data_IF_463975121873
#
_entry.id   IF_463975121873
#
_cell.length_a   1.000
_cell.length_b   1.000
_cell.length_c   1.000
_cell.angle_alpha   90.00
_cell.angle_beta   90.00
_cell.angle_gamma   90.00
#
_symmetry.space_group_name_H-M   'P 1'
#
loop_
_entity.id
_entity.type
_entity.pdbx_description
1 polymer ?
#
# COMPACT_ATOMS: atom_id res chain seq x y z
N UNK A 1 -24.88 -10.81 -27.81
CA UNK A 1 -23.61 -10.06 -27.38
C UNK A 1 -23.78 -9.67 -25.80
N UNK A 2 -22.85 -10.10 -24.66
CA UNK A 2 -23.37 -9.28 -23.71
C UNK A 2 -22.66 -8.01 -23.41
N UNK A 3 -22.76 -7.17 -23.33
CA UNK A 3 -22.50 -5.53 -23.09
C UNK A 3 -22.26 -5.28 -21.36
N UNK A 4 -21.25 -5.26 -20.98
CA UNK A 4 -20.86 -5.09 -19.05
C UNK A 4 -20.15 -3.72 -19.49
N UNK A 5 -21.47 -2.62 -19.48
CA UNK A 5 -21.04 -1.02 -19.52
C UNK A 5 -20.08 -0.88 -18.62
N UNK A 6 -20.77 -1.18 -17.00
CA UNK A 6 -20.14 -1.01 -15.83
C UNK A 6 -18.76 -1.37 -15.26
N UNK A 7 -18.60 -2.54 -16.00
CA UNK A 7 -17.03 -3.03 -15.96
C UNK A 7 -16.46 -2.57 -16.94
N UNK A 8 -16.79 -1.66 -18.03
CA UNK A 8 -15.81 -1.04 -18.46
C UNK A 8 -15.71 0.34 -18.31
N UNK A 9 -16.72 0.76 -17.67
CA UNK A 9 -16.36 2.08 -16.81
C UNK A 9 -15.19 2.20 -15.59
N UNK A 10 -15.27 0.70 -15.09
CA UNK A 10 -15.02 0.56 -13.66
C UNK A 10 -13.44 0.01 -14.12
N UNK A 11 -12.40 -0.25 -15.33
CA UNK A 11 -11.53 -0.37 -16.06
C UNK A 11 -11.03 0.89 -16.47
N UNK A 12 -11.70 1.34 -17.46
CA UNK A 12 -11.52 2.56 -17.57
C UNK A 12 -10.85 4.19 -16.70
N UNK A 13 -11.56 3.55 -15.46
CA UNK A 13 -11.43 4.57 -14.00
C UNK A 13 -10.31 4.45 -13.41
N UNK A 14 -9.90 2.97 -13.68
CA UNK A 14 -9.14 2.25 -12.35
C UNK A 14 -8.18 3.10 -11.34
N UNK A 15 -7.61 3.68 -12.51
CA UNK A 15 -6.32 4.78 -12.25
C UNK A 15 -6.54 5.71 -11.54
N UNK A 16 -7.26 6.00 -12.28
CA UNK A 16 -7.98 7.50 -11.39
C UNK A 16 -8.09 7.38 -9.74
N UNK A 17 -9.30 6.13 -10.00
CA UNK A 17 -9.86 6.24 -8.40
C UNK A 17 -8.64 5.65 -7.51
N UNK A 18 -7.72 4.96 -7.90
CA UNK A 18 -6.42 4.42 -6.85
C UNK A 18 -5.48 5.68 -6.74
N UNK A 19 -5.41 6.11 -7.20
CA UNK A 19 -4.39 7.84 -7.40
C UNK A 19 -4.86 8.49 -6.45
N UNK A 20 -6.72 8.68 -6.91
CA UNK A 20 -7.45 9.27 -5.58
C UNK A 20 -7.59 9.31 -4.43
N UNK A 21 -7.73 7.77 -3.96
CA UNK A 21 -7.52 7.21 -2.63
C UNK A 21 -6.27 7.38 -1.80
N UNK A 22 -5.08 7.08 -3.21
CA UNK A 22 -3.28 7.33 -2.34
C UNK A 22 -3.89 9.13 -1.95
N UNK A 23 -3.85 10.02 -2.38
CA UNK A 23 -3.95 11.20 -1.73
C UNK A 23 -5.18 11.32 -0.79
N UNK A 24 -6.36 11.06 -0.77
CA UNK A 24 -7.28 10.62 0.20
C UNK A 24 -6.35 10.08 1.75
N UNK A 25 -5.63 9.02 1.51
CA UNK A 25 -4.81 8.29 2.41
C UNK A 25 -3.52 9.44 3.03
N UNK A 26 -2.72 10.09 2.11
CA UNK A 26 -2.03 11.21 2.74
C UNK A 26 -2.19 12.09 3.39
N UNK A 27 -3.85 12.64 3.44
CA UNK A 27 -4.28 13.98 4.08
C UNK A 27 -5.04 13.37 5.08
N UNK A 28 -5.29 12.29 5.40
CA UNK A 28 -5.41 11.38 6.62
C UNK A 28 -4.33 10.92 7.34
N UNK A 29 -3.37 10.63 6.57
CA UNK A 29 -1.90 10.46 7.38
C UNK A 29 -1.24 11.82 7.80
N UNK A 30 -1.82 12.88 7.28
CA UNK A 30 -0.81 14.32 7.74
C UNK A 30 -1.60 14.74 8.72
N UNK A 31 -3.41 14.52 8.58
CA UNK A 31 -4.35 15.16 10.18
C UNK A 31 -3.71 13.72 11.23
N UNK A 32 -3.15 13.10 11.34
CA UNK A 32 -2.76 11.71 12.50
C UNK A 32 -4.10 11.13 12.71
N UNK A 33 -4.89 10.94 11.43
CA UNK A 33 -5.82 9.70 11.65
C UNK A 33 -5.69 8.51 11.33
N UNK A 34 -4.54 8.36 10.85
CA UNK A 34 -3.35 6.96 10.50
C UNK A 34 -2.56 7.13 10.60
N UNK A 35 -1.85 5.82 10.28
CA UNK A 35 -0.74 5.75 10.46
C UNK A 35 -0.06 4.47 8.96
N UNK A 36 0.47 5.12 7.84
CA UNK A 36 0.95 4.54 6.61
C UNK A 36 1.78 3.96 6.49
N UNK A 37 2.33 2.42 6.23
CA UNK A 37 2.80 1.58 6.32
C UNK A 37 3.34 1.03 5.04
N UNK A 38 3.83 1.06 3.87
CA UNK A 38 3.97 0.96 2.77
C UNK A 38 5.29 0.49 2.39
N UNK A 39 6.40 -0.46 1.46
CA UNK A 39 7.11 -0.16 0.78
C UNK A 39 7.64 1.36 -0.17
N UNK A 40 8.89 1.31 0.40
CA UNK A 40 9.38 2.87 0.02
C UNK A 40 9.50 2.44 -1.81
N UNK A 41 10.31 1.13 -2.51
CA UNK A 41 10.31 0.98 -3.81
C UNK A 41 9.86 -0.31 -3.87
N UNK A 42 8.63 -0.29 -5.10
CA UNK A 42 8.11 -1.84 -5.38
C UNK A 42 8.76 -2.18 -6.79
N UNK A 43 9.40 -1.44 -7.37
CA UNK A 43 10.08 -1.79 -8.24
C UNK A 43 10.94 -2.99 -8.57
N UNK A 44 10.80 -3.94 -9.38
CA UNK A 44 11.43 -5.33 -9.81
C UNK A 44 10.72 -6.49 -8.84
N UNK A 45 9.43 -6.13 -8.69
CA UNK A 45 8.49 -7.02 -8.23
C UNK A 45 7.27 -7.25 -9.49
N UNK A 46 7.08 -8.18 -9.43
CA UNK A 46 5.81 -9.06 -10.12
C UNK A 46 4.67 -9.26 -9.02
N UNK A 47 3.81 -9.04 -10.06
CA UNK A 47 2.10 -9.13 -9.04
C UNK A 47 2.01 -10.83 -8.86
N UNK A 48 2.82 -11.66 -9.57
CA UNK A 48 3.05 -13.49 -9.73
C UNK A 48 4.57 -13.39 -9.54
N UNK A 49 4.81 -12.79 -8.99
CA UNK A 49 6.39 -13.48 -8.29
C UNK A 49 6.75 -14.81 -7.71
N UNK A 50 7.32 -15.22 -8.73
CA UNK A 50 7.52 -16.61 -8.49
C UNK A 50 8.95 -17.17 -7.39
N UNK A 51 10.08 -16.06 -7.75
CA UNK A 51 11.00 -16.49 -7.23
C UNK A 51 11.18 -15.96 -5.57
N UNK A 52 11.49 -17.42 -5.09
CA UNK A 52 11.18 -16.91 -3.31
C UNK A 52 12.06 -16.18 -2.85
N UNK A 53 13.59 -16.26 -3.39
CA UNK A 53 14.23 -15.24 -2.86
C UNK A 53 14.15 -13.83 -2.86
N UNK A 54 13.45 -13.36 -4.06
CA UNK A 54 12.86 -11.89 -4.36
C UNK A 54 11.27 -11.72 -3.27
N UNK A 55 10.46 -12.83 -3.18
CA UNK A 55 9.52 -12.78 -2.27
C UNK A 55 9.82 -12.62 -0.37
N UNK A 56 11.13 -13.00 -0.07
CA UNK A 56 11.58 -13.35 1.22
C UNK A 56 12.41 -12.21 1.31
N UNK A 57 13.17 -11.67 0.52
CA UNK A 57 13.60 -10.15 0.75
C UNK A 57 12.58 -9.20 0.84
N UNK A 58 11.41 -9.04 -0.10
CA UNK A 58 9.89 -7.87 -0.36
C UNK A 58 9.51 -8.06 1.40
N UNK A 59 9.60 -9.49 2.31
CA UNK A 59 9.30 -9.87 3.18
C UNK A 59 10.35 -8.95 4.28
N UNK A 60 10.96 -9.20 4.28
CA UNK A 60 12.35 -8.63 5.52
C UNK A 60 12.13 -7.31 5.20
N UNK A 61 12.00 -6.67 4.30
CA UNK A 61 11.89 -4.76 3.49
C UNK A 61 11.07 -4.88 4.56
N UNK A 62 10.04 -5.37 4.66
CA UNK A 62 8.81 -4.76 5.09
C UNK A 62 8.63 -4.96 6.67
N UNK A 63 9.29 -6.18 6.80
CA UNK A 63 9.86 -6.70 8.12
C UNK A 63 10.36 -5.44 9.07
N UNK A 64 11.64 -5.04 8.63
CA UNK A 64 12.67 -4.43 9.13
C UNK A 64 11.76 -2.55 9.21
N UNK A 65 11.09 -2.08 7.91
CA UNK A 65 10.48 -0.95 8.02
C UNK A 65 9.57 -1.06 8.98
N UNK A 66 8.74 -1.63 9.79
CA UNK A 66 7.96 -1.70 10.83
C UNK A 66 8.36 -1.58 11.94
N UNK A 67 9.66 -2.56 12.12
CA UNK A 67 11.12 -2.20 13.68
C UNK A 67 11.20 -1.49 13.67
N UNK A 68 11.97 -0.80 12.42
CA UNK A 68 12.14 0.50 12.43
C UNK A 68 10.95 2.21 12.94
N UNK A 69 9.79 1.28 12.41
CA UNK A 69 8.92 2.19 13.16
C UNK A 69 8.28 2.01 14.28
N UNK A 70 8.65 1.04 15.02
CA UNK A 70 8.01 0.37 16.34
C UNK A 70 7.46 1.52 17.18
N UNK A 71 8.64 2.21 17.66
CA UNK A 71 8.29 3.40 18.34
C UNK A 71 7.30 4.98 18.04
N UNK A 72 6.62 4.91 16.76
CA UNK A 72 6.14 5.55 16.27
C UNK A 72 5.01 4.98 16.13
N UNK A 73 4.94 3.77 16.35
CA UNK A 73 3.98 2.62 16.42
C UNK A 73 2.61 2.85 17.66
N UNK A 74 3.61 2.67 18.20
CA UNK A 74 3.59 2.57 20.17
C UNK A 74 3.26 4.05 20.54
N UNK A 75 3.71 5.40 19.85
CA UNK A 75 3.12 6.59 20.32
C UNK A 75 1.73 6.99 19.26
N UNK A 76 1.59 6.53 18.26
CA UNK A 76 0.03 6.76 17.57
C UNK A 76 -0.98 5.65 18.63
N UNK A 77 -0.56 4.44 18.98
CA UNK A 77 -1.35 4.02 19.83
C UNK A 77 -1.59 3.89 21.15
N UNK A 78 -0.82 5.50 21.47
CA UNK A 78 -0.75 5.47 22.93
C UNK A 78 -0.31 4.14 24.02
N UNK A 79 0.56 3.71 23.43
CA UNK A 79 1.05 2.00 24.19
C UNK A 79 2.25 2.44 24.79
N UNK A 80 2.32 2.31 26.26
CA UNK A 80 3.26 2.42 27.31
C UNK A 80 4.82 1.03 26.83
#
# INVERSE_FOLDING_TARGET
EKTYPKLSDALLSRAERYNACLHELEEYEKNGDVMIIRPTVSKGFSRLEKDKNKILSMYNDGYNQCYEKLEDIRSFFHIK
#
